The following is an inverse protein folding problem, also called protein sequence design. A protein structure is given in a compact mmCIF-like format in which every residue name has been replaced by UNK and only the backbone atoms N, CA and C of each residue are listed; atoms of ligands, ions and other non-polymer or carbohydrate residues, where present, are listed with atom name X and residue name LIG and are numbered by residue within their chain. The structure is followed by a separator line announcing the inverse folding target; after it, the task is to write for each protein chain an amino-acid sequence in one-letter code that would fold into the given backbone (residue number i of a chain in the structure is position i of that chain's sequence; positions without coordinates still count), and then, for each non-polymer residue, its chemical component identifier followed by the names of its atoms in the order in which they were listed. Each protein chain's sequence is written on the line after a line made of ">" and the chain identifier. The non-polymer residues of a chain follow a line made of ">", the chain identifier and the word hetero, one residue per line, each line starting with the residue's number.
data_IF_734664361796
#
_entry.id   IF_734664361796
#
_cell.length_a   1.000
_cell.length_b   1.000
_cell.length_c   1.000
_cell.angle_alpha   90.00
_cell.angle_beta   90.00
_cell.angle_gamma   90.00
#
_symmetry.space_group_name_H-M   'P 1'
#
loop_
_entity.id
_entity.type
_entity.pdbx_description
1 polymer ?
#
# COMPACT_ATOMS: atom_id res chain seq x y z
N UNK A 1 0.86 -7.52 17.59
CA UNK A 1 0.10 -7.49 16.75
C UNK A 1 0.37 -6.18 16.13
N UNK A 2 0.52 -5.37 14.62
CA UNK A 2 0.42 -4.30 14.14
C UNK A 2 -0.55 -3.80 13.65
N UNK A 3 -0.86 -2.42 13.86
CA UNK A 3 -1.94 -2.08 13.95
C UNK A 3 -1.75 -0.65 12.99
N UNK A 4 -2.06 0.40 12.35
CA UNK A 4 -2.13 1.75 11.71
C UNK A 4 -3.68 2.47 11.94
N UNK A 5 -3.39 3.22 11.78
CA UNK A 5 -4.18 4.46 11.89
C UNK A 5 -4.25 5.66 10.76
N UNK A 6 -5.37 6.07 10.24
CA UNK A 6 -5.29 6.76 9.48
C UNK A 6 -5.68 8.46 9.57
N UNK A 7 -4.54 9.24 9.55
CA UNK A 7 -4.64 10.58 10.00
C UNK A 7 -4.37 11.51 8.76
N UNK A 8 -4.67 12.78 9.22
CA UNK A 8 -4.71 13.53 8.15
C UNK A 8 -2.72 13.96 7.87
N UNK A 9 -2.68 14.54 6.56
CA UNK A 9 -1.33 14.93 6.07
C UNK A 9 -0.39 15.94 6.81
N UNK A 10 0.58 15.40 7.05
CA UNK A 10 0.90 16.22 7.72
C UNK A 10 1.05 16.19 9.56
N UNK A 11 0.53 14.89 9.91
CA UNK A 11 0.12 14.69 11.95
C UNK A 11 0.83 13.88 11.75
N UNK A 12 1.67 15.28 13.06
CA UNK A 12 3.11 14.78 13.90
C UNK A 12 2.57 14.18 14.87
N UNK A 13 1.41 13.79 15.25
CA UNK A 13 0.89 13.41 16.94
C UNK A 13 0.95 12.09 17.07
N UNK A 14 0.81 10.87 17.60
CA UNK A 14 0.96 9.91 17.76
C UNK A 14 -0.53 8.92 18.47
N UNK A 15 -1.15 8.61 17.67
CA UNK A 15 -2.42 7.98 17.61
C UNK A 15 -2.25 6.59 18.57
N UNK A 16 -1.67 6.10 19.22
CA UNK A 16 -1.38 4.71 20.03
C UNK A 16 -2.28 5.04 20.93
N UNK A 17 -2.54 5.91 21.66
CA UNK A 17 -3.64 6.05 22.52
C UNK A 17 -4.82 5.89 21.69
N UNK A 18 -5.41 6.30 20.98
CA UNK A 18 -7.06 6.12 20.32
C UNK A 18 -6.93 4.39 19.81
N UNK A 19 -5.75 4.31 19.37
CA UNK A 19 -6.23 2.60 18.89
C UNK A 19 -5.91 1.96 19.71
N UNK A 20 -5.49 1.52 20.93
CA UNK A 20 -5.51 1.53 22.19
C UNK A 20 -6.81 1.36 22.59
N UNK A 21 -7.46 2.69 22.92
CA UNK A 21 -8.89 2.55 23.27
C UNK A 21 -9.67 1.82 22.54
N UNK A 22 -9.57 1.93 21.35
CA UNK A 22 -10.36 1.31 20.09
C UNK A 22 -10.59 -0.22 20.17
N UNK A 23 -9.49 -0.43 20.94
CA UNK A 23 -9.01 -2.43 20.76
C UNK A 23 -9.59 -2.49 21.60
N UNK A 24 -9.73 -1.42 23.16
CA UNK A 24 -9.83 -2.06 24.46
C UNK A 24 -11.66 -2.00 24.49
N UNK A 25 -12.21 -1.14 23.89
CA UNK A 25 -13.33 -1.72 23.28
C UNK A 25 -14.40 -2.83 22.79
N UNK A 26 -13.80 -3.40 22.55
CA UNK A 26 -13.91 -4.89 21.86
C UNK A 26 -13.18 -6.17 22.52
N UNK A 27 -12.42 -5.88 23.18
CA UNK A 27 -10.83 -6.80 23.59
C UNK A 27 -10.40 -6.17 24.84
N UNK A 28 -11.59 -6.42 26.24
CA UNK A 28 -11.64 -5.59 27.32
C UNK A 28 -9.98 -6.20 27.80
N UNK A 29 -8.99 -5.57 28.67
CA UNK A 29 -8.22 -5.90 29.14
C UNK A 29 -6.79 -6.28 28.56
N UNK A 30 -6.93 -6.05 27.37
CA UNK A 30 -6.53 -5.44 25.88
C UNK A 30 -4.90 -4.90 26.78
N UNK A 31 -5.21 -3.89 27.08
CA UNK A 31 -4.34 -2.94 27.51
C UNK A 31 -2.71 -3.41 28.61
N UNK A 32 -3.90 -4.12 29.26
CA UNK A 32 -2.71 -4.67 30.47
C UNK A 32 -1.82 -6.10 29.61
N UNK A 33 -2.36 -6.42 28.61
CA UNK A 33 -1.66 -7.56 27.64
C UNK A 33 -0.58 -7.02 27.28
N UNK A 34 -0.15 -5.31 27.36
CA UNK A 34 0.87 -4.88 26.41
C UNK A 34 1.86 -5.01 27.22
N UNK A 35 2.88 -6.15 26.53
CA UNK A 35 4.27 -6.09 26.94
C UNK A 35 5.18 -5.44 26.75
N UNK A 36 4.87 -4.90 25.36
CA UNK A 36 6.17 -3.53 24.63
C UNK A 36 5.75 -3.31 23.34
N UNK A 37 5.61 -1.49 22.96
CA UNK A 37 5.37 -1.02 21.93
C UNK A 37 6.20 -0.75 21.13
N UNK A 38 6.21 -0.61 19.89
CA UNK A 38 6.90 0.58 18.98
C UNK A 38 5.62 1.55 17.79
N UNK A 39 6.41 2.42 17.57
CA UNK A 39 5.71 3.47 17.26
C UNK A 39 6.25 4.01 16.19
N UNK A 40 5.68 4.71 14.74
CA UNK A 40 6.30 5.74 14.03
C UNK A 40 5.06 6.65 13.43
N UNK A 41 5.33 7.49 13.63
CA UNK A 41 4.41 8.46 13.10
C UNK A 41 4.51 9.00 11.67
N UNK A 42 3.99 9.78 11.00
CA UNK A 42 3.78 9.96 9.32
C UNK A 42 5.21 10.56 9.10
N UNK A 43 5.94 11.57 9.93
CA UNK A 43 7.67 11.79 9.67
C UNK A 43 8.47 10.76 9.35
N UNK A 44 8.21 9.94 10.69
CA UNK A 44 9.49 8.64 10.14
C UNK A 44 9.36 7.82 9.52
N UNK A 45 7.96 7.50 8.94
CA UNK A 45 7.25 6.69 8.25
C UNK A 45 7.58 7.27 6.89
N UNK A 46 8.30 8.21 6.12
CA UNK A 46 8.60 8.51 4.92
C UNK A 46 9.93 9.03 5.10
N UNK A 47 10.81 9.04 6.17
CA UNK A 47 12.23 9.02 6.52
C UNK A 47 12.79 7.60 6.24
N UNK A 48 11.72 6.62 6.90
CA UNK A 48 12.52 5.57 6.62
C UNK A 48 12.00 4.86 5.48
N UNK A 49 11.19 5.13 4.62
CA UNK A 49 11.52 5.19 3.14
C UNK A 49 10.51 5.91 2.04
N UNK A 50 11.28 6.93 1.57
CA UNK A 50 10.94 8.03 0.40
C UNK A 50 9.72 7.51 -0.27
N UNK A 51 9.46 6.57 -0.22
CA UNK A 51 8.08 6.15 -1.40
C UNK A 51 6.97 6.19 -0.58
N UNK A 52 7.08 6.78 0.36
CA UNK A 52 5.90 6.64 1.98
C UNK A 52 5.64 8.00 1.69
N UNK A 53 5.28 8.74 0.83
CA UNK A 53 5.30 10.17 0.87
C UNK A 53 3.71 10.56 1.82
N UNK A 54 4.31 11.75 2.38
CA UNK A 54 3.05 12.02 4.01
C UNK A 54 3.46 10.64 4.58
N UNK A 55 3.90 10.15 4.58
CA UNK A 55 3.96 8.63 5.50
C UNK A 55 2.76 7.92 5.41
N UNK A 56 2.31 7.78 3.76
CA UNK A 56 1.50 6.88 3.50
C UNK A 56 1.97 5.42 3.26
N UNK A 57 1.79 4.43 3.40
CA UNK A 57 2.37 3.29 3.49
C UNK A 57 1.65 2.58 2.18
N UNK A 58 0.94 2.66 1.44
CA UNK A 58 -0.31 2.23 0.34
C UNK A 58 0.65 3.75 -0.87
N UNK A 59 1.10 3.18 -2.09
CA UNK A 59 1.44 3.56 -3.10
C UNK A 59 0.34 4.09 -3.66
N UNK A 60 -0.04 5.35 -4.46
CA UNK A 60 -0.58 6.59 -5.05
C UNK A 60 -1.52 6.66 -4.76
N UNK A 61 -2.49 7.62 -5.15
CA UNK A 61 -3.80 7.88 -4.82
C UNK A 61 -4.85 7.24 -4.81
N UNK A 62 -5.70 6.89 -3.56
CA UNK A 62 -7.01 5.73 -3.89
C UNK A 62 -8.20 6.81 -4.06
N UNK A 63 -8.33 7.89 -5.17
CA UNK A 63 -9.37 8.52 -5.94
C UNK A 63 -9.67 7.28 -6.88
N UNK A 64 -10.68 7.29 -7.42
CA UNK A 64 -11.59 6.63 -8.16
C UNK A 64 -11.37 6.08 -9.50
N UNK A 65 -10.54 7.74 -9.98
CA UNK A 65 -9.49 7.57 -11.00
C UNK A 65 -8.28 6.64 -11.56
N UNK A 66 -8.04 6.84 -9.99
CA UNK A 66 -6.42 5.94 -9.91
C UNK A 66 -7.01 4.39 -9.43
N UNK A 67 -7.87 4.21 -8.92
CA UNK A 67 -8.87 2.85 -9.15
C UNK A 67 -8.91 2.16 -10.16
N UNK A 68 -9.53 3.04 -11.23
CA UNK A 68 -10.03 2.75 -12.53
C UNK A 68 -8.93 2.41 -13.30
N UNK A 69 -8.00 3.44 -13.43
CA UNK A 69 -7.07 3.60 -14.29
C UNK A 69 -5.80 4.10 -13.86
N UNK A 70 -5.47 3.23 -12.66
CA UNK A 70 -3.57 3.42 -12.21
C UNK A 70 -2.83 2.49 -12.82
N UNK A 71 -1.98 3.01 -12.91
CA UNK A 71 -1.12 4.09 -12.26
C UNK A 71 -0.79 5.08 -13.52
N UNK A 72 -1.68 4.66 -14.59
CA UNK A 72 -1.78 5.38 -15.69
C UNK A 72 -3.04 5.12 -16.62
N UNK A 73 -3.96 5.88 -17.73
CA UNK A 73 -5.11 5.40 -18.46
C UNK A 73 -4.14 4.38 -19.29
N UNK A 74 -4.59 3.37 -19.38
CA UNK A 74 -4.36 2.16 -20.63
C UNK A 74 -4.78 1.21 -20.02
N UNK A 75 -5.06 0.46 -21.03
CA UNK A 75 -5.46 -1.37 -21.37
C UNK A 75 -4.88 -1.80 -20.63
N UNK A 76 -3.65 -1.88 -20.72
CA UNK A 76 -2.09 -2.99 -19.88
C UNK A 76 -1.64 -1.75 -19.39
N UNK A 77 -2.13 -1.84 -17.86
CA UNK A 77 -1.73 -1.22 -16.59
C UNK A 77 0.16 -1.42 -16.16
N UNK A 78 0.49 -2.63 -16.52
CA UNK A 78 1.52 -3.49 -16.49
C UNK A 78 2.64 -3.11 -17.13
N UNK A 79 2.58 -2.32 -18.17
CA UNK A 79 3.62 -2.06 -19.25
C UNK A 79 4.13 -0.67 -18.65
N UNK A 80 5.24 -0.34 -18.24
CA UNK A 80 5.76 0.81 -18.48
C UNK A 80 6.43 1.47 -19.54
N UNK A 81 5.96 1.61 -20.53
CA UNK A 81 6.55 2.13 -21.73
C UNK A 81 7.69 1.51 -22.94
N UNK A 82 8.68 0.62 -22.45
CA UNK A 82 9.74 0.31 -22.53
C UNK A 82 9.19 -1.23 -22.94
N UNK A 83 9.49 -1.55 -24.28
CA UNK A 83 9.31 -3.26 -24.24
C UNK A 83 10.14 -4.13 -23.62
N UNK A 84 9.19 -5.39 -23.23
CA UNK A 84 9.46 -6.31 -22.09
C UNK A 84 9.35 -5.92 -20.88
N UNK A 85 9.42 -4.78 -20.61
CA UNK A 85 9.33 -4.23 -19.30
C UNK A 85 8.24 -4.30 -18.35
N UNK A 86 8.07 -4.59 -17.62
CA UNK A 86 6.71 -4.61 -16.98
C UNK A 86 6.88 -4.29 -15.21
N UNK A 87 5.36 -3.67 -14.85
CA UNK A 87 5.52 -3.54 -13.36
C UNK A 87 4.45 -4.24 -12.84
N UNK A 88 4.89 -4.63 -11.35
CA UNK A 88 4.09 -5.75 -10.40
C UNK A 88 4.25 -4.96 -8.94
N UNK A 89 3.17 -3.83 -8.96
CA UNK A 89 3.18 -2.91 -7.46
C UNK A 89 1.96 -2.83 -6.79
N UNK A 90 1.59 -2.61 -5.57
CA UNK A 90 0.69 -2.34 -5.20
C UNK A 90 -0.47 -0.94 -5.70
N UNK A 91 0.49 -0.35 -6.80
CA UNK A 91 0.00 1.03 -7.33
C UNK A 91 -1.18 0.33 -8.70
N UNK A 92 -0.17 -0.86 -9.16
CA UNK A 92 -1.18 -1.73 -10.23
C UNK A 92 -2.67 -1.80 -9.72
N UNK A 93 -3.66 -2.20 -10.70
CA UNK A 93 -4.89 -3.07 -10.35
C UNK A 93 -4.59 -4.55 -10.22
N UNK A 94 -5.29 -5.18 -9.06
CA UNK A 94 -6.28 -4.69 -8.14
C UNK A 94 -5.87 -3.98 -7.44
N UNK A 95 -4.73 -3.31 -7.20
CA UNK A 95 -4.24 -2.32 -5.77
C UNK A 95 -3.21 -3.36 -4.77
N UNK A 96 -3.43 -3.03 -3.91
CA UNK A 96 -2.41 -3.68 -2.45
C UNK A 96 -3.50 -4.63 -1.65
N UNK A 97 -2.25 -5.99 -1.41
CA UNK A 97 -3.12 -7.02 -0.56
C UNK A 97 -2.30 -7.72 -1.33
N UNK A 98 -2.43 -9.41 -0.19
CA UNK A 98 -1.36 -10.68 -0.21
C UNK A 98 -2.00 -11.12 -0.66
N UNK A 99 -2.32 -10.89 -2.35
CA UNK A 99 -3.20 -11.87 -3.09
C UNK A 99 -2.17 -12.21 -4.28
N UNK A 100 -1.21 -11.46 -4.49
CA UNK A 100 -0.14 -11.97 -5.64
C UNK A 100 -0.53 -11.63 -6.93
N UNK A 101 -1.85 -11.07 -7.23
CA UNK A 101 -2.52 -10.47 -8.51
C UNK A 101 -1.82 -9.78 -9.16
N UNK A 102 -1.13 -8.53 -8.33
CA UNK A 102 -0.42 -7.72 -9.24
C UNK A 102 0.34 -8.69 -10.24
N UNK A 103 1.31 -9.03 -9.55
CA UNK A 103 1.88 -9.76 -10.04
C UNK A 103 1.63 -10.29 -11.42
N UNK A 104 1.10 -11.47 -10.84
CA UNK A 104 0.35 -12.72 -12.02
C UNK A 104 -0.12 -12.12 -13.25
N UNK A 105 -0.59 -11.34 -13.22
CA UNK A 105 -1.40 -10.20 -14.24
C UNK A 105 -0.19 -9.48 -14.91
N UNK A 106 1.15 -9.17 -14.18
CA UNK A 106 2.00 -8.64 -15.06
C UNK A 106 3.17 -9.67 -15.81
N UNK A 107 2.94 -11.18 -15.13
CA UNK A 107 3.17 -12.03 -15.51
C UNK A 107 2.78 -12.47 -17.05
N UNK A 108 1.15 -12.84 -17.03
CA UNK A 108 0.51 -13.06 -18.38
C UNK A 108 0.95 -11.55 -19.05
N UNK A 109 0.87 -10.46 -18.84
CA UNK A 109 1.20 -9.60 -20.43
C UNK A 109 2.40 -10.15 -20.71
N UNK A 110 4.06 -10.11 -19.80
CA UNK A 110 4.71 -10.68 -20.44
C UNK A 110 4.72 -11.68 -21.22
N UNK A 111 4.43 -12.48 -20.93
CA UNK A 111 4.20 -14.32 -21.64
C UNK A 111 3.34 -14.05 -22.62
N UNK A 112 2.17 -13.03 -23.16
CA UNK A 112 1.73 -12.80 -24.03
C UNK A 112 2.23 -11.85 -25.13
N UNK A 113 3.35 -10.81 -24.58
CA UNK A 113 4.31 -10.31 -25.32
C UNK A 113 5.11 -11.34 -25.69
N UNK A 114 5.98 -11.94 -25.28
CA UNK A 114 7.08 -13.46 -26.18
C UNK A 114 6.11 -14.03 -26.96
N UNK A 115 4.75 -14.80 -26.78
CA UNK A 115 4.39 -15.35 -27.56
C UNK A 115 3.99 -14.78 -29.07
N UNK A 116 3.60 -13.16 -29.25
CA UNK A 116 3.34 -12.55 -30.56
C UNK A 116 5.00 -12.36 -30.99
N UNK A 117 5.90 -12.59 -30.48
CA UNK A 117 7.42 -12.47 -31.19
C UNK A 117 7.75 -13.56 -31.88
N UNK A 118 7.54 -14.82 -31.76
CA UNK A 118 7.69 -16.03 -32.25
C UNK A 118 6.89 -16.50 -33.25
#
# INVERSE_FOLDING_TARGET
>A
MWTYAHVPNGYSGDATAAIIAQIERFAPGFRERIIGRAFRNTMQMSAYNPNYVGGDIMTGSKDIRQLAFGPRITLSPYKIGVPGMYICSAATPPGPGAHGMCGANAASSALAYLQRRR
#
